data_IF_723015833262
#
_entry.id   IF_723015833262
#
_cell.length_a   1.000
_cell.length_b   1.000
_cell.length_c   1.000
_cell.angle_alpha   90.00
_cell.angle_beta   90.00
_cell.angle_gamma   90.00
#
_symmetry.space_group_name_H-M   'P 1'
#
loop_
_entity.id
_entity.type
_entity.pdbx_description
1 polymer ?
#
# COMPACT_ATOMS: atom_id res chain seq x y z
N UNK A 1 -2.95 -10.98 -0.91
CA UNK A 1 -2.65 -10.95 0.67
C UNK A 1 -1.19 -10.61 1.05
N UNK A 2 -1.00 -9.88 1.98
CA UNK A 2 0.29 -9.45 1.97
C UNK A 2 0.62 -10.89 2.72
N UNK A 3 1.75 -11.36 3.15
CA UNK A 3 2.41 -12.67 3.24
C UNK A 3 2.25 -12.51 5.08
N UNK A 4 2.03 -13.16 5.65
CA UNK A 4 2.08 -13.53 7.56
C UNK A 4 3.63 -13.21 7.61
N UNK A 5 4.18 -11.91 7.21
CA UNK A 5 5.34 -12.16 8.08
C UNK A 5 5.63 -11.92 9.55
N UNK A 6 6.50 -12.75 10.42
CA UNK A 6 6.73 -12.66 11.59
C UNK A 6 7.29 -11.37 12.30
N UNK A 7 7.28 -11.10 13.30
CA UNK A 7 7.30 -9.80 13.86
C UNK A 7 8.85 -9.55 13.85
N UNK A 8 9.74 -10.63 14.00
CA UNK A 8 11.40 -10.60 14.25
C UNK A 8 11.27 -10.17 11.86
N UNK A 9 10.41 -10.71 11.19
CA UNK A 9 11.06 -10.60 9.66
C UNK A 9 11.00 -9.04 9.46
N UNK A 10 9.92 -9.01 10.05
CA UNK A 10 9.07 -7.59 9.77
C UNK A 10 10.42 -6.44 10.41
N UNK A 11 10.30 -6.24 12.01
CA UNK A 11 11.75 -5.69 12.01
C UNK A 11 12.78 -5.41 11.75
N UNK A 12 13.50 -6.55 11.21
CA UNK A 12 14.65 -6.80 10.18
C UNK A 12 14.68 -5.64 8.90
N UNK A 13 13.19 -6.33 8.34
CA UNK A 13 13.20 -5.55 7.02
C UNK A 13 13.22 -3.88 7.00
N UNK A 14 12.43 -3.61 8.16
CA UNK A 14 12.29 -2.14 8.50
C UNK A 14 13.93 -1.22 8.55
N UNK A 15 14.54 -2.20 9.14
CA UNK A 15 16.15 -1.65 9.80
C UNK A 15 16.65 -2.26 8.50
N UNK A 16 16.92 -2.59 7.60
CA UNK A 16 17.59 -2.52 6.36
C UNK A 16 17.00 -1.64 5.89
N UNK A 17 15.90 -1.24 5.47
CA UNK A 17 15.19 0.02 5.01
C UNK A 17 15.83 1.52 5.60
N UNK A 18 15.67 1.86 6.97
CA UNK A 18 16.60 2.82 7.46
C UNK A 18 17.80 2.82 7.55
N UNK A 19 18.24 1.55 7.73
CA UNK A 19 20.28 1.51 7.58
C UNK A 19 20.25 1.98 5.84
N UNK A 20 19.60 1.58 4.91
CA UNK A 20 19.55 1.79 3.08
C UNK A 20 19.24 3.37 2.84
N UNK A 21 18.79 3.91 3.79
CA UNK A 21 17.72 5.56 3.67
C UNK A 21 19.18 5.90 4.13
N UNK A 22 20.29 5.49 5.23
CA UNK A 22 20.49 6.40 6.55
C UNK A 22 19.81 7.17 7.15
N UNK A 23 18.28 6.92 7.51
CA UNK A 23 17.55 7.80 8.11
C UNK A 23 16.56 7.14 8.88
N UNK A 24 16.52 7.44 10.12
CA UNK A 24 15.37 6.96 11.26
C UNK A 24 14.02 6.96 10.75
N UNK A 25 13.24 6.27 10.41
CA UNK A 25 11.63 6.22 9.63
C UNK A 25 10.64 5.98 10.91
N UNK A 26 10.82 5.45 12.01
CA UNK A 26 10.02 5.09 12.84
C UNK A 26 10.54 5.37 14.31
N UNK A 27 9.86 6.18 14.92
CA UNK A 27 10.31 6.26 16.85
C UNK A 27 9.55 4.89 17.65
N UNK A 28 10.20 4.11 17.97
CA UNK A 28 9.98 2.84 18.45
C UNK A 28 9.69 3.78 19.90
N UNK A 29 8.23 3.59 20.89
CA UNK A 29 7.91 4.03 21.87
C UNK A 29 7.21 2.52 22.49
N UNK A 30 7.06 2.89 24.07
CA UNK A 30 6.27 1.58 24.84
C UNK A 30 4.91 1.13 24.38
N UNK A 31 4.37 2.32 23.83
CA UNK A 31 2.61 2.28 23.24
C UNK A 31 3.16 2.13 21.75
N UNK A 32 3.89 1.38 21.48
CA UNK A 32 3.48 1.42 19.82
C UNK A 32 4.80 2.31 18.83
N UNK A 33 4.57 2.23 17.32
CA UNK A 33 5.35 2.80 16.65
C UNK A 33 4.84 4.09 16.17
N UNK A 34 5.83 5.26 15.74
CA UNK A 34 5.11 6.41 14.72
C UNK A 34 6.22 6.79 14.10
N UNK A 35 6.02 7.41 12.87
CA UNK A 35 6.52 7.75 11.93
C UNK A 35 7.77 8.87 12.46
N UNK A 36 9.06 9.21 12.01
CA UNK A 36 9.76 10.38 11.81
C UNK A 36 9.23 11.41 10.68
N UNK A 37 9.53 12.92 10.75
CA UNK A 37 9.69 13.66 9.65
C UNK A 37 10.07 13.23 8.51
N UNK A 38 11.05 12.36 8.62
CA UNK A 38 11.55 11.37 7.29
C UNK A 38 11.11 10.31 6.99
N UNK A 39 10.26 9.70 8.02
CA UNK A 39 8.97 8.08 7.96
C UNK A 39 8.39 8.95 6.92
N UNK A 40 7.61 10.60 7.66
CA UNK A 40 6.47 10.70 6.78
C UNK A 40 6.88 11.20 5.19
N UNK A 41 8.26 12.05 5.25
CA UNK A 41 8.31 12.08 4.11
C UNK A 41 8.23 10.99 2.62
N UNK A 42 9.25 10.18 3.19
CA UNK A 42 9.64 8.51 2.36
C UNK A 42 8.05 8.12 2.47
N UNK A 43 6.79 8.12 3.55
CA UNK A 43 5.83 7.67 3.28
C UNK A 43 4.84 8.10 2.11
N UNK A 44 4.89 8.80 2.06
CA UNK A 44 4.41 9.92 1.11
C UNK A 44 5.00 9.20 -0.60
N UNK A 45 5.81 9.50 -0.93
CA UNK A 45 7.06 8.83 -2.09
C UNK A 45 6.22 7.15 -1.66
N UNK A 46 6.97 6.48 -0.86
CA UNK A 46 6.59 4.87 -1.37
C UNK A 46 5.38 4.73 -1.45
N UNK A 47 3.89 5.41 -0.57
CA UNK A 47 2.57 4.87 -1.08
C UNK A 47 2.32 4.98 -2.97
N UNK A 48 2.72 6.42 -3.20
CA UNK A 48 2.83 6.71 -5.05
C UNK A 48 3.55 5.67 -5.68
N UNK A 49 4.77 5.05 -5.21
CA UNK A 49 5.98 4.09 -5.83
C UNK A 49 4.98 2.92 -5.95
N UNK A 50 4.11 2.48 -4.86
CA UNK A 50 3.55 1.21 -4.52
C UNK A 50 1.83 1.19 -5.90
N UNK A 51 1.29 2.38 -5.48
CA UNK A 51 0.12 2.52 -6.40
C UNK A 51 0.64 2.00 -7.75
N UNK A 52 1.25 3.24 -8.61
CA UNK A 52 2.30 2.76 -9.71
C UNK A 52 2.82 1.42 -9.84
N UNK A 53 3.06 0.84 -9.25
CA UNK A 53 3.91 -0.72 -9.77
C UNK A 53 2.48 -1.46 -9.20
N UNK A 54 1.19 -1.17 -8.70
CA UNK A 54 0.10 -1.98 -8.94
C UNK A 54 -0.30 -1.28 -10.23
N UNK A 55 -0.55 -0.17 -10.89
CA UNK A 55 -0.97 -0.04 -11.77
C UNK A 55 -0.39 -0.90 -13.20
N UNK A 56 0.83 -0.40 -13.24
CA UNK A 56 1.26 -1.28 -14.07
C UNK A 56 1.39 -2.87 -14.23
N UNK A 57 1.79 -3.59 -12.95
CA UNK A 57 1.13 -5.00 -13.06
C UNK A 57 0.01 -5.47 -13.25
N UNK A 58 -1.16 -4.99 -13.03
CA UNK A 58 -2.61 -4.93 -13.81
C UNK A 58 -2.43 -4.16 -14.99
N UNK A 59 -1.80 -3.29 -15.71
CA UNK A 59 -1.76 -3.10 -17.34
C UNK A 59 -1.19 -4.57 -17.93
N UNK A 60 -0.55 -5.31 -17.44
CA UNK A 60 0.11 -6.33 -17.39
C UNK A 60 -1.04 -7.66 -17.46
N UNK A 61 -1.25 -7.58 -16.89
CA UNK A 61 -2.33 -8.88 -16.47
C UNK A 61 -3.35 -8.40 -17.55
N UNK A 62 -4.30 -7.04 -17.94
CA UNK A 62 -4.83 -7.17 -18.46
C UNK A 62 -4.33 -7.37 -20.26
N UNK A 63 -3.18 -6.99 -20.65
CA UNK A 63 -2.61 -7.33 -21.86
C UNK A 63 -2.95 -9.04 -22.43
N UNK A 64 -2.66 -9.67 -21.39
CA UNK A 64 -2.36 -11.29 -20.75
C UNK A 64 -3.73 -11.43 -21.22
N UNK A 65 -4.61 -11.09 -21.24
CA UNK A 65 -5.91 -11.56 -21.16
C UNK A 65 -6.48 -11.80 -20.35
N UNK A 66 -6.13 -11.54 -19.06
CA UNK A 66 -6.38 -11.90 -17.80
C UNK A 66 -7.42 -10.26 -16.92
N UNK A 67 -8.22 -10.35 -17.67
CA UNK A 67 -9.41 -9.56 -16.98
C UNK A 67 -10.21 -10.05 -15.73
N UNK A 68 -8.92 -9.55 -14.69
CA UNK A 68 -8.96 -9.81 -13.56
C UNK A 68 -8.69 -9.22 -12.33
N UNK A 69 -9.31 -8.16 -11.69
CA UNK A 69 -9.14 -6.93 -11.15
C UNK A 69 -10.32 -6.69 -10.11
N UNK A 70 -9.76 -5.78 -8.70
CA UNK A 70 -11.23 -5.31 -8.37
C UNK A 70 -10.85 -3.78 -8.21
N UNK A 71 -12.23 -3.76 -9.05
CA UNK A 71 -12.19 -1.57 -8.55
C UNK A 71 -13.04 -1.20 -7.41
N UNK A 72 -12.80 -0.68 -6.56
CA UNK A 72 -13.07 0.11 -5.77
C UNK A 72 -13.99 1.25 -5.79
N UNK A 73 -15.47 1.25 -6.15
CA UNK A 73 -16.26 2.44 -6.85
C UNK A 73 -17.14 2.96 -5.59
N UNK A 74 -16.72 4.34 -5.40
CA UNK A 74 -16.98 5.06 -4.06
C UNK A 74 -18.04 5.87 -4.76
N UNK A 75 -19.79 5.45 -4.46
CA UNK A 75 -21.01 6.04 -4.95
C UNK A 75 -21.75 6.76 -3.69
N UNK A 76 -22.26 7.89 -4.23
CA UNK A 76 -23.11 8.42 -3.20
C UNK A 76 -24.47 7.67 -3.41
N UNK A 77 -25.23 7.74 -1.98
CA UNK A 77 -26.43 6.30 -2.07
C UNK A 77 -27.23 6.27 -3.13
N UNK A 78 -27.90 7.37 -3.46
CA UNK A 78 -29.05 8.18 -4.45
C UNK A 78 -28.33 7.74 -5.98
N UNK A 79 -27.16 7.52 -6.31
CA UNK A 79 -26.68 7.30 -7.13
C UNK A 79 -25.86 5.62 -7.08
N UNK A 80 -26.06 5.13 -6.65
CA UNK A 80 -25.97 3.66 -6.47
C UNK A 80 -26.92 2.96 -6.57
N UNK A 81 -28.18 3.36 -6.59
CA UNK A 81 -29.50 2.55 -6.86
C UNK A 81 -29.74 3.13 -8.25
N UNK A 82 -29.25 3.81 -9.05
CA UNK A 82 -29.63 4.15 -10.16
C UNK A 82 -28.79 3.16 -11.52
N UNK A 83 -27.53 3.30 -11.02
CA UNK A 83 -26.31 3.16 -11.64
C UNK A 83 -25.89 1.75 -11.47
N UNK A 84 -26.19 0.86 -10.87
CA UNK A 84 -25.41 -0.23 -10.23
C UNK A 84 -26.53 -1.42 -10.77
N UNK A 85 -26.06 -2.40 -11.89
CA UNK A 85 -26.51 -3.16 -12.22
C UNK A 85 -27.25 -4.50 -11.49
N UNK A 86 -28.48 -4.33 -11.43
CA UNK A 86 -29.04 -5.82 -10.80
C UNK A 86 -28.32 -7.00 -11.09
N UNK A 87 -27.13 -7.22 -9.69
CA UNK A 87 -26.36 -8.82 -9.88
C UNK A 87 -26.89 -9.44 -9.15
#
# INVERSE_FOLDING_TARGET
>A
ALPILSQPALSKSIQELEEGLAAQLFFRRSKGVTLTDAGESFYQHASLILEELRAAQEDIRQRQGQLAGQINIGMGASISRSLMPAV
#
